data_IF_804876869447
#
_entry.id   IF_804876869447
#
_cell.length_a   1.000
_cell.length_b   1.000
_cell.length_c   1.000
_cell.angle_alpha   90.00
_cell.angle_beta   90.00
_cell.angle_gamma   90.00
#
_symmetry.space_group_name_H-M   'P 1'
#
loop_
_entity.id
_entity.type
_entity.pdbx_description
1 polymer ?
#
# COMPACT_ATOMS: atom_id res chain seq x y z
N UNK A 1 1.79 -11.21 -2.65
CA UNK A 1 1.94 -10.86 -1.19
C UNK A 1 2.36 -12.70 -0.62
N UNK A 2 3.43 -12.80 0.14
CA UNK A 2 3.69 -13.77 1.06
C UNK A 2 3.11 -13.84 2.11
N UNK A 3 3.06 -15.48 2.48
CA UNK A 3 2.01 -15.91 3.81
C UNK A 3 2.51 -14.91 4.68
N UNK A 4 3.55 -14.73 5.41
CA UNK A 4 4.32 -13.93 6.24
C UNK A 4 4.04 -12.50 6.47
N UNK A 5 3.65 -12.07 5.06
CA UNK A 5 3.55 -10.40 5.12
C UNK A 5 1.95 -10.12 5.56
N UNK A 6 0.76 -11.49 4.93
CA UNK A 6 -0.37 -11.27 5.30
C UNK A 6 -0.81 -11.81 7.27
N UNK A 7 0.16 -12.37 7.17
CA UNK A 7 -0.60 -12.71 8.76
C UNK A 7 0.08 -11.82 9.99
N UNK A 8 1.19 -10.92 9.57
CA UNK A 8 2.13 -9.41 10.06
C UNK A 8 1.42 -8.57 9.86
N UNK A 9 0.33 -8.52 8.87
CA UNK A 9 0.08 -7.31 8.17
C UNK A 9 0.73 -6.08 7.84
N UNK A 10 1.88 -6.71 6.98
CA UNK A 10 2.77 -5.88 6.28
C UNK A 10 2.85 -5.44 4.70
N UNK A 11 3.01 -4.69 4.18
CA UNK A 11 2.94 -4.64 2.92
C UNK A 11 4.14 -4.10 2.37
N UNK A 12 4.97 -4.48 2.18
CA UNK A 12 6.48 -4.51 1.89
C UNK A 12 6.21 -3.33 0.05
N UNK A 13 6.85 -2.08 0.28
CA UNK A 13 7.37 -1.27 -0.70
C UNK A 13 8.13 -1.69 -1.41
N UNK A 14 8.28 -1.87 -2.69
CA UNK A 14 9.55 -2.17 -3.70
C UNK A 14 10.67 -0.96 -3.38
N UNK A 15 11.60 -1.28 -3.63
CA UNK A 15 12.38 -0.16 -2.80
C UNK A 15 13.15 0.59 -3.89
N UNK A 16 13.56 -0.15 -5.42
CA UNK A 16 13.11 0.42 -6.92
C UNK A 16 11.79 1.72 -6.98
N UNK A 17 10.89 1.17 -6.66
CA UNK A 17 9.69 2.27 -6.53
C UNK A 17 10.30 3.39 -5.54
N UNK A 18 9.89 3.18 -4.31
CA UNK A 18 11.16 4.39 -2.90
C UNK A 18 11.96 5.03 -3.47
N UNK A 19 12.94 4.66 -4.40
CA UNK A 19 14.00 5.24 -4.22
C UNK A 19 13.49 5.94 -6.01
N UNK A 20 12.92 6.00 -6.93
CA UNK A 20 12.67 6.39 -7.79
C UNK A 20 11.38 7.52 -7.56
N UNK A 21 10.77 6.92 -6.45
CA UNK A 21 9.48 8.20 -6.75
C UNK A 21 8.67 8.88 -4.83
N UNK A 22 9.96 8.25 -3.92
CA UNK A 22 9.72 8.90 -2.44
C UNK A 22 10.78 9.40 -1.92
N UNK A 23 11.91 8.86 -1.98
CA UNK A 23 13.04 9.08 -1.60
C UNK A 23 13.40 10.55 -1.28
N UNK A 24 13.38 11.08 -2.42
CA UNK A 24 14.16 12.75 -2.54
C UNK A 24 12.53 13.45 -3.25
N UNK A 25 11.83 12.84 -2.78
CA UNK A 25 10.46 13.55 -3.59
C UNK A 25 9.37 14.07 -2.71
N UNK A 26 9.04 13.24 -1.62
CA UNK A 26 8.33 12.90 -0.54
C UNK A 26 8.96 13.85 0.70
N UNK A 27 8.60 14.52 1.29
CA UNK A 27 9.31 15.37 2.27
C UNK A 27 8.79 15.10 3.82
N UNK A 28 7.69 14.20 3.94
CA UNK A 28 7.41 13.31 5.14
C UNK A 28 7.08 11.71 4.80
N UNK A 29 8.01 11.03 4.66
CA UNK A 29 8.16 9.64 4.82
C UNK A 29 7.75 8.62 5.59
N UNK A 30 6.99 9.04 6.77
CA UNK A 30 6.66 8.56 7.98
C UNK A 30 5.70 7.78 8.11
N UNK A 31 4.76 7.77 6.87
CA UNK A 31 3.21 7.51 6.74
C UNK A 31 3.03 7.40 5.57
N UNK A 32 2.09 6.72 5.05
CA UNK A 32 0.98 6.39 3.96
C UNK A 32 -0.56 6.47 4.07
N UNK A 33 -0.98 7.58 3.65
CA UNK A 33 -2.53 7.40 3.57
C UNK A 33 -3.24 6.37 2.50
N UNK A 34 -3.65 5.15 2.67
CA UNK A 34 -3.96 4.02 1.87
C UNK A 34 -5.62 4.15 1.95
N UNK A 35 -6.24 4.36 0.31
CA UNK A 35 -7.52 4.03 0.29
C UNK A 35 -8.12 2.53 0.02
N UNK A 36 -8.89 2.36 -0.09
CA UNK A 36 -9.62 0.87 -0.56
C UNK A 36 -11.15 1.64 -0.19
N UNK A 37 -12.18 0.72 -0.23
CA UNK A 37 -13.99 0.98 -0.59
C UNK A 37 -14.41 1.21 0.73
N UNK A 38 -13.59 1.08 2.01
CA UNK A 38 -13.92 0.88 3.41
C UNK A 38 -13.46 2.00 3.94
N UNK A 39 -12.87 2.88 3.57
CA UNK A 39 -12.55 4.11 4.09
C UNK A 39 -10.80 4.77 3.83
N UNK A 40 -10.35 5.42 4.40
CA UNK A 40 -9.29 6.18 4.75
C UNK A 40 -7.96 5.61 5.83
N UNK A 41 -7.03 5.01 5.32
CA UNK A 41 -6.15 4.41 6.03
C UNK A 41 -4.51 5.01 6.88
N UNK A 42 -4.41 5.15 7.49
CA UNK A 42 -2.67 5.99 8.16
C UNK A 42 -2.22 4.75 8.49
N UNK A 43 -1.40 4.27 7.50
CA UNK A 43 -0.45 3.16 7.85
C UNK A 43 0.74 3.86 7.92
N UNK A 44 1.69 3.62 9.14
CA UNK A 44 3.03 4.21 9.39
C UNK A 44 3.94 3.30 8.24
N UNK A 45 4.94 4.03 7.66
CA UNK A 45 5.88 3.46 6.95
C UNK A 45 7.16 3.13 8.00
N UNK A 46 8.09 1.80 8.26
CA UNK A 46 9.01 1.93 8.80
C UNK A 46 9.91 1.64 7.92
N UNK A 47 10.83 2.07 7.83
CA UNK A 47 12.41 2.01 6.85
C UNK A 47 13.44 1.42 7.97
N UNK A 48 14.15 0.23 7.48
CA UNK A 48 14.80 -0.60 8.18
C UNK A 48 15.40 -1.65 7.42
N UNK A 49 16.89 -1.96 7.63
CA UNK A 49 17.74 -2.98 7.15
C UNK A 49 17.30 -2.69 5.58
N UNK A 50 17.64 -1.32 4.85
CA UNK A 50 17.48 -1.50 3.23
C UNK A 50 15.74 -1.72 2.67
N UNK A 51 14.73 -1.98 3.60
CA UNK A 51 13.53 -2.40 3.11
C UNK A 51 12.88 -0.85 3.76
N UNK A 52 11.73 -0.85 2.96
CA UNK A 52 10.87 -0.10 3.43
C UNK A 52 9.37 -0.70 3.36
N UNK A 53 8.48 -0.59 4.57
CA UNK A 53 7.28 -1.42 5.18
C UNK A 53 6.27 -0.34 5.58
N UNK A 54 5.17 -0.75 5.23
CA UNK A 54 3.77 0.02 5.40
C UNK A 54 3.01 -1.13 6.91
N UNK A 55 3.30 -0.63 7.94
CA UNK A 55 2.59 -2.05 9.03
C UNK A 55 2.29 -1.06 10.33
N UNK A 56 1.75 -1.83 10.90
CA UNK A 56 1.08 -1.07 12.24
C UNK A 56 0.07 0.19 12.22
N UNK A 57 -0.43 0.32 12.56
CA UNK A 57 -1.61 1.61 12.74
C UNK A 57 -3.26 0.50 11.94
N UNK A 58 -3.41 1.51 11.00
CA UNK A 58 -4.31 1.00 10.07
C UNK A 58 -3.68 -0.15 9.39
N UNK A 59 -2.74 -0.71 9.32
CA UNK A 59 -2.22 -1.86 8.39
C UNK A 59 -3.23 -2.95 8.24
N UNK A 60 -3.61 -3.86 9.68
CA UNK A 60 -4.70 -4.54 9.42
C UNK A 60 -5.82 -4.71 8.85
N UNK A 61 -6.55 -3.35 9.37
CA UNK A 61 -7.87 -3.24 9.16
C UNK A 61 -8.13 -2.75 7.69
N UNK A 62 -6.73 -2.29 6.56
CA UNK A 62 -6.68 -2.02 5.64
C UNK A 62 -6.68 -3.23 4.84
N UNK A 63 -5.88 -4.45 5.08
CA UNK A 63 -5.87 -5.34 4.66
C UNK A 63 -6.61 -6.37 4.57
N UNK A 64 -7.75 -6.76 5.64
CA UNK A 64 -9.09 -7.56 5.80
C UNK A 64 -10.17 -6.16 5.32
N UNK A 65 -10.30 -5.21 4.81
CA UNK A 65 -11.58 -4.61 4.01
C UNK A 65 -10.53 -4.78 2.36
N UNK A 66 -9.87 -4.60 2.41
CA UNK A 66 -9.23 -4.80 0.76
C UNK A 66 -8.97 -6.37 0.30
N UNK A 67 -9.32 -6.99 1.65
CA UNK A 67 -9.53 -8.97 0.58
C UNK A 67 -8.40 -8.95 0.69
N UNK A 68 -7.06 -8.28 1.34
CA UNK A 68 -5.61 -9.27 0.55
C UNK A 68 -5.12 -10.28 1.27
N UNK A 69 -5.11 -11.30 0.86
CA UNK A 69 -4.59 -12.55 0.72
C UNK A 69 -3.40 -12.68 0.43
N UNK A 70 -2.86 -14.25 0.81
CA UNK A 70 -1.71 -15.13 0.17
C UNK A 70 -1.70 -15.13 -1.39
N UNK A 71 -1.02 -14.89 -1.87
CA UNK A 71 -1.07 -15.05 -3.41
C UNK A 71 -1.49 -14.22 -4.48
N UNK A 72 -2.02 -12.44 -4.10
CA UNK A 72 -2.35 -12.04 -4.46
C UNK A 72 -1.14 -11.11 -5.08
N UNK A 73 -1.76 -10.22 -6.23
CA UNK A 73 -0.60 -9.20 -6.63
C UNK A 73 -0.85 -8.03 -6.18
N UNK A 74 -0.41 -7.28 -5.60
CA UNK A 74 -0.70 -5.97 -4.99
C UNK A 74 0.22 -4.44 -5.99
N UNK A 75 -0.44 -3.80 -6.24
CA UNK A 75 0.30 -2.61 -7.22
C UNK A 75 -0.02 -1.64 -6.78
N UNK A 76 1.28 -0.91 -6.62
CA UNK A 76 1.04 0.03 -5.85
C UNK A 76 1.08 1.69 -7.37
N UNK A 77 0.55 2.62 -7.08
CA UNK A 77 0.30 3.73 -7.67
C UNK A 77 0.57 4.81 -6.79
N UNK A 78 1.64 5.71 -6.62
CA UNK A 78 1.74 7.36 -5.80
C UNK A 78 0.84 8.34 -6.51
N UNK A 79 0.24 8.37 -6.15
CA UNK A 79 -1.25 9.67 -5.84
C UNK A 79 -0.90 11.09 -5.57
N UNK A 80 0.16 12.05 -5.93
CA UNK A 80 0.67 13.68 -5.63
C UNK A 80 1.33 12.75 -4.21
N UNK A 81 2.11 13.93 -3.76
CA UNK A 81 3.13 13.44 -2.61
C UNK A 81 2.25 13.00 -1.24
N UNK A 82 1.41 12.61 -1.15
CA UNK A 82 0.79 12.21 -0.24
C UNK A 82 -0.13 11.11 -0.50
N UNK A 83 -0.30 9.95 -1.14
CA UNK A 83 -0.87 9.15 -1.16
C UNK A 83 -1.01 8.03 -1.63
N UNK A 84 -0.39 6.86 -1.53
CA UNK A 84 -0.34 5.50 -2.28
C UNK A 84 -1.47 4.83 -2.61
N UNK A 85 -1.94 4.09 -3.87
CA UNK A 85 -3.44 3.08 -4.42
C UNK A 85 -2.58 2.37 -4.72
N UNK A 86 -3.73 1.63 -3.86
CA UNK A 86 -3.38 0.22 -4.00
C UNK A 86 -4.44 -0.43 -5.44
N UNK A 87 -3.90 -1.20 -6.00
CA UNK A 87 -4.51 -2.01 -6.98
C UNK A 87 -4.46 -3.71 -7.06
N UNK A 88 -5.73 -4.52 -6.53
CA UNK A 88 -5.58 -5.77 -6.59
C UNK A 88 -5.58 -6.38 -8.07
N UNK A 89 -4.95 -7.00 -8.29
CA UNK A 89 -4.95 -8.35 -9.51
C UNK A 89 -4.72 -9.45 -8.99
N UNK A 90 -6.47 -10.26 -8.59
CA UNK A 90 -6.71 -11.72 -9.57
C UNK A 90 -6.57 -11.98 -10.54
N UNK A 91 -5.45 -12.99 -10.60
CA UNK A 91 -5.06 -14.06 -11.95
C UNK A 91 -6.34 -15.20 -12.05
N UNK A 92 -7.86 -15.17 -11.49
CA UNK A 92 -8.21 -16.14 -11.90
C UNK A 92 -9.82 -15.37 -12.57
N UNK A 93 -10.26 -14.34 -12.47
CA UNK A 93 -11.26 -14.03 -13.02
C UNK A 93 -11.21 -12.35 -13.55
N UNK A 94 -11.75 -12.03 -14.64
CA UNK A 94 -11.67 -10.81 -15.74
C UNK A 94 -12.69 -9.53 -14.65
N UNK A 95 -12.95 -9.60 -13.09
CA UNK A 95 -13.39 -8.54 -12.52
C UNK A 95 -12.18 -8.12 -11.82
N UNK A 96 -11.63 -6.71 -12.37
CA UNK A 96 -10.61 -6.29 -11.75
C UNK A 96 -11.37 -4.77 -11.10
N UNK A 97 -11.83 -4.77 -9.69
CA UNK A 97 -11.86 -3.76 -9.14
C UNK A 97 -10.99 -2.62 -9.20
N UNK A 98 -11.84 -1.54 -9.68
CA UNK A 98 -10.38 -0.76 -10.23
C UNK A 98 -10.83 0.38 -9.04
N UNK A 99 -10.03 0.60 -7.90
CA UNK A 99 -9.23 1.37 -7.42
C UNK A 99 -8.79 2.87 -7.81
N UNK A 100 -9.76 4.08 -7.84
CA UNK A 100 -9.79 5.35 -8.30
C UNK A 100 -9.26 6.06 -7.30
N UNK A 101 -8.57 7.12 -7.29
CA UNK A 101 -9.19 8.08 -6.20
C UNK A 101 -7.97 9.49 -6.76
N UNK A 102 -9.13 10.11 -6.58
CA UNK A 102 -8.75 11.75 -6.37
C UNK A 102 -8.64 12.67 -5.28
N UNK A 103 -8.44 13.80 -4.72
CA UNK A 103 -8.43 14.64 -3.50
C UNK A 103 -8.47 15.90 -3.61
N UNK A 104 -9.07 16.72 -3.19
CA UNK A 104 -8.66 18.14 -3.39
C UNK A 104 -8.48 18.87 -1.99
N UNK A 105 -7.74 19.92 -2.13
CA UNK A 105 -7.20 20.66 -0.83
C UNK A 105 -8.00 21.09 0.53
#
# INVERSE_FOLDING_TARGET
>A
MKKTHVQRARLAIPMNFWREHIEHQVNDTTRAILLCEGGRYNVPIIKAHGKALMEHGDAREFMDESGIVEGITCLFTLIGYECVVFKKRDISRDHMPYMSVSCYT
#
